data_IF_473527845865
#
_entry.id   IF_473527845865
#
_cell.length_a   1.000
_cell.length_b   1.000
_cell.length_c   1.000
_cell.angle_alpha   90.00
_cell.angle_beta   90.00
_cell.angle_gamma   90.00
#
_symmetry.space_group_name_H-M   'P 1'
#
loop_
_entity.id
_entity.type
_entity.pdbx_description
1 polymer ?
#
# COMPACT_ATOMS: atom_id res chain seq x y z
N UNK A 1 11.43 24.88 31.48
CA UNK A 1 11.27 23.47 31.02
C UNK A 1 10.47 23.51 29.75
N UNK A 2 11.19 23.00 28.50
CA UNK A 2 10.48 23.04 27.37
C UNK A 2 10.30 21.52 26.96
N UNK A 3 8.75 20.76 27.43
CA UNK A 3 8.86 19.93 27.08
C UNK A 3 8.92 19.72 25.00
N UNK A 4 9.82 18.76 25.11
CA UNK A 4 10.07 18.42 24.10
C UNK A 4 9.05 17.36 23.33
N UNK A 5 7.88 18.08 22.63
CA UNK A 5 7.16 17.06 21.86
C UNK A 5 7.10 16.50 21.08
N UNK A 6 7.05 14.70 21.27
CA UNK A 6 7.80 13.80 20.12
C UNK A 6 7.20 13.84 19.11
N UNK A 7 8.36 14.03 18.21
CA UNK A 7 8.15 13.89 16.65
C UNK A 7 7.90 12.88 16.46
N UNK A 8 6.62 12.98 16.00
CA UNK A 8 5.67 11.84 15.28
C UNK A 8 6.69 11.48 14.18
N UNK A 9 6.94 9.71 14.08
CA UNK A 9 7.45 9.64 12.96
C UNK A 9 6.26 9.86 11.51
N UNK A 10 7.15 9.74 10.40
CA UNK A 10 6.45 10.26 9.12
C UNK A 10 5.29 9.58 8.89
N UNK A 11 5.87 8.13 9.03
CA UNK A 11 5.09 6.85 8.74
C UNK A 11 3.65 7.00 9.87
N UNK A 12 3.59 6.75 10.67
CA UNK A 12 2.41 7.06 11.49
C UNK A 12 1.65 8.33 11.34
N UNK A 13 2.29 9.25 11.05
CA UNK A 13 1.81 10.27 11.00
C UNK A 13 0.85 10.04 9.41
N UNK A 14 1.16 9.92 8.52
CA UNK A 14 0.48 9.18 7.29
C UNK A 14 -0.58 8.03 7.38
N UNK A 15 -0.27 6.90 8.29
CA UNK A 15 -1.15 5.87 8.76
C UNK A 15 -2.20 6.31 9.40
N UNK A 16 -1.90 7.81 10.36
CA UNK A 16 -3.12 8.56 10.70
C UNK A 16 -4.05 9.25 10.27
N UNK A 17 -3.54 9.78 8.73
CA UNK A 17 -3.88 10.51 7.99
C UNK A 17 -4.76 10.05 7.29
N UNK A 18 -4.77 8.73 6.55
CA UNK A 18 -5.31 7.74 5.81
C UNK A 18 -6.51 6.99 6.77
N UNK A 19 -6.20 7.28 7.78
CA UNK A 19 -7.34 6.54 8.73
C UNK A 19 -8.99 7.06 8.54
N UNK A 20 -8.92 8.69 7.85
CA UNK A 20 -10.14 9.18 7.73
C UNK A 20 -10.58 8.83 6.78
N UNK A 21 -11.60 8.16 6.32
CA UNK A 21 -12.50 7.51 5.22
C UNK A 21 -12.82 8.17 3.83
N UNK A 22 -12.67 9.97 4.01
CA UNK A 22 -12.99 10.57 3.24
C UNK A 22 -11.59 10.68 2.40
N UNK A 23 -10.73 11.26 3.36
CA UNK A 23 -9.05 10.79 2.80
C UNK A 23 -9.04 9.73 1.89
N UNK A 24 -8.95 8.38 2.72
CA UNK A 24 -8.36 6.97 2.04
C UNK A 24 -9.32 6.88 0.27
N UNK A 25 -10.60 7.13 0.72
CA UNK A 25 -11.61 7.06 -0.47
C UNK A 25 -11.16 8.07 -1.68
N UNK A 26 -10.41 9.32 -1.39
CA UNK A 26 -10.34 10.65 -2.82
C UNK A 26 -9.16 9.96 -2.96
N UNK A 27 -7.89 9.44 -2.00
CA UNK A 27 -6.72 8.90 -2.80
C UNK A 27 -7.21 8.00 -3.59
N UNK A 28 -7.59 6.46 -2.91
CA UNK A 28 -8.17 5.37 -3.64
C UNK A 28 -8.72 6.05 -5.51
N UNK A 29 -9.21 6.58 -5.14
CA UNK A 29 -10.05 6.79 -6.31
C UNK A 29 -9.28 7.31 -7.24
N UNK A 30 -8.20 8.42 -7.02
CA UNK A 30 -7.22 9.07 -7.96
C UNK A 30 -6.56 7.85 -8.13
N UNK A 31 -5.55 7.00 -7.19
CA UNK A 31 -4.78 6.08 -8.05
C UNK A 31 -5.43 4.42 -8.57
N UNK A 32 -6.55 4.45 -8.29
CA UNK A 32 -6.99 3.37 -8.82
C UNK A 32 -7.77 3.20 -10.11
N UNK A 33 -8.94 4.55 -9.84
CA UNK A 33 -9.76 4.80 -11.11
C UNK A 33 -9.72 6.39 -11.53
N UNK A 34 -8.55 6.18 -11.80
CA UNK A 34 -8.40 7.82 -12.28
C UNK A 34 -8.91 9.11 -12.60
N UNK A 35 -9.21 8.96 -10.88
CA UNK A 35 -9.95 10.67 -10.05
C UNK A 35 -11.79 10.07 -10.31
N UNK A 36 -11.94 8.85 -10.80
CA UNK A 36 -13.31 9.02 -10.96
C UNK A 36 -14.15 8.49 -9.22
N UNK A 37 -15.09 8.91 -8.89
CA UNK A 37 -15.96 9.09 -7.56
C UNK A 37 -16.25 7.66 -6.94
N UNK A 38 -15.71 6.22 -7.39
CA UNK A 38 -16.10 5.25 -7.36
C UNK A 38 -16.08 4.57 -5.95
N UNK A 39 -15.68 4.84 -5.47
CA UNK A 39 -15.58 5.34 -3.27
C UNK A 39 -16.21 6.54 -2.97
N UNK A 40 -16.94 6.47 -1.65
CA UNK A 40 -17.49 7.24 -0.85
C UNK A 40 -17.16 6.94 0.38
N UNK A 41 -17.14 7.86 1.34
CA UNK A 41 -17.16 7.65 2.45
C UNK A 41 -17.62 6.13 3.38
N UNK A 42 -18.85 6.25 2.71
CA UNK A 42 -20.04 5.23 3.53
C UNK A 42 -20.00 4.31 3.19
N UNK A 43 -19.05 3.94 1.64
CA UNK A 43 -19.16 2.76 1.07
C UNK A 43 -17.76 1.95 1.95
N UNK A 44 -16.99 2.29 2.97
CA UNK A 44 -15.41 2.17 3.09
C UNK A 44 -16.14 1.64 5.16
N UNK A 45 -15.57 0.84 5.28
CA UNK A 45 -15.53 0.01 6.60
C UNK A 45 -14.21 0.03 6.64
N UNK A 46 -13.58 0.12 8.18
CA UNK A 46 -12.10 -0.34 8.98
C UNK A 46 -12.31 -1.91 8.83
N UNK A 47 -11.17 -2.70 8.66
CA UNK A 47 -10.40 -3.53 9.16
C UNK A 47 -9.70 -3.84 10.04
N UNK A 48 -9.56 -4.85 10.14
CA UNK A 48 -8.43 -5.09 11.09
C UNK A 48 -6.70 -5.49 10.41
N UNK A 49 -6.04 -4.71 10.92
CA UNK A 49 -4.27 -4.61 9.93
C UNK A 49 -3.95 -5.53 10.31
N UNK A 50 -4.43 -6.45 11.22
CA UNK A 50 -3.02 -7.64 12.02
C UNK A 50 -2.98 -8.76 10.92
N UNK A 51 -2.35 -9.13 10.53
CA UNK A 51 -2.33 -10.10 9.12
C UNK A 51 -1.25 -10.66 10.05
N UNK A 52 -0.69 -11.12 11.25
CA UNK A 52 0.12 -12.53 11.66
C UNK A 52 -0.72 -13.48 11.28
N UNK A 53 -0.02 -14.13 10.98
CA UNK A 53 0.04 -15.96 10.71
C UNK A 53 0.51 -17.04 11.04
N UNK A 54 0.55 -17.83 11.57
CA UNK A 54 1.26 -18.76 11.73
C UNK A 54 1.16 -19.87 10.07
N UNK A 55 2.07 -20.46 9.61
CA UNK A 55 2.29 -21.49 8.63
C UNK A 55 2.96 -22.43 9.35
N UNK A 56 1.68 -23.84 9.68
CA UNK A 56 2.28 -25.15 9.98
C UNK A 56 2.48 -25.56 8.81
N UNK A 57 4.08 -25.68 9.15
CA UNK A 57 4.99 -26.63 8.17
C UNK A 57 5.32 -28.09 8.89
N UNK A 58 4.59 -29.58 8.29
CA UNK A 58 4.86 -30.40 8.94
C UNK A 58 5.93 -30.34 10.54
N UNK A 59 5.41 -29.92 11.62
CA UNK A 59 6.11 -29.76 13.32
C UNK A 59 6.78 -28.82 13.11
N UNK A 60 7.24 -27.71 12.28
CA UNK A 60 7.73 -26.47 12.39
C UNK A 60 6.74 -25.25 12.27
N UNK A 61 6.04 -24.57 13.14
CA UNK A 61 5.32 -23.39 13.06
C UNK A 61 6.32 -22.62 12.83
N UNK A 62 5.76 -21.98 11.40
CA UNK A 62 6.73 -20.55 11.15
C UNK A 62 5.35 -19.07 11.40
N UNK A 63 6.19 -18.63 12.55
CA UNK A 63 5.08 -17.35 12.34
C UNK A 63 5.46 -16.23 12.34
N UNK A 64 4.19 -15.49 11.29
CA UNK A 64 4.82 -14.36 10.26
C UNK A 64 4.00 -13.37 10.90
N UNK A 65 4.49 -12.27 11.41
CA UNK A 65 3.94 -11.18 11.82
C UNK A 65 3.77 -9.86 10.64
N UNK A 66 2.95 -9.86 10.75
CA UNK A 66 2.49 -8.90 9.59
C UNK A 66 1.33 -7.61 9.93
N UNK A 67 1.98 -6.36 9.67
CA UNK A 67 0.67 -5.27 10.51
C UNK A 67 1.05 -4.57 8.92
N UNK A 68 -0.27 -4.45 8.49
CA UNK A 68 -0.58 -3.31 7.25
C UNK A 68 -0.79 -1.55 8.23
N UNK A 69 -0.45 -0.71 7.47
CA UNK A 69 -0.50 0.38 7.52
C UNK A 69 -1.60 0.87 7.84
N UNK A 70 -2.92 0.79 6.49
CA UNK A 70 -3.75 0.76 6.76
C UNK A 70 -4.94 -0.48 5.84
N UNK A 71 -6.01 -0.82 6.14
CA UNK A 71 -6.98 -2.06 5.60
C UNK A 71 -8.69 -1.34 5.68
N UNK A 72 -8.65 -1.20 4.89
CA UNK A 72 -10.07 -1.05 4.75
C UNK A 72 -10.68 -1.60 3.76
N UNK A 73 -12.15 -2.34 4.39
CA UNK A 73 -13.08 -3.04 3.09
C UNK A 73 -14.36 -1.68 2.42
N UNK A 74 -14.08 -2.70 0.91
CA UNK A 74 -15.15 -1.02 0.32
C UNK A 74 -15.92 -1.90 -0.44
N UNK A 75 -17.23 -1.61 -0.39
CA UNK A 75 -18.73 -1.66 -1.49
C UNK A 75 -18.01 -1.32 -2.27
N UNK A 76 -18.93 -1.54 -3.83
CA UNK A 76 -18.81 -1.16 -5.05
C UNK A 76 -19.70 -2.22 -5.58
N UNK A 77 -20.93 -1.31 -5.60
CA UNK A 77 -22.25 -2.38 -6.29
C UNK A 77 -22.33 -3.29 -6.00
N UNK A 78 -22.54 -3.50 -4.82
CA UNK A 78 -23.03 -4.68 -3.92
C UNK A 78 -21.95 -5.62 -3.87
N UNK A 79 -20.45 -5.10 -4.41
CA UNK A 79 -19.25 -5.90 -4.43
C UNK A 79 -18.69 -5.76 -3.51
N UNK A 80 -17.61 -6.97 -2.60
CA UNK A 80 -17.00 -6.34 -1.42
C UNK A 80 -15.53 -6.08 -2.25
N UNK A 81 -14.19 -5.00 -1.68
CA UNK A 81 -12.87 -5.46 -1.87
C UNK A 81 -12.18 -4.79 -0.62
N UNK A 82 -11.30 -5.49 -0.45
CA UNK A 82 -10.26 -5.30 0.65
C UNK A 82 -9.30 -4.32 -0.15
N UNK A 83 -9.06 -2.98 0.26
CA UNK A 83 -7.56 -1.90 0.17
C UNK A 83 -6.95 -1.64 1.22
N UNK A 84 -5.62 -2.19 0.47
CA UNK A 84 -4.56 -1.58 1.94
C UNK A 84 -3.73 -0.45 1.06
N UNK A 85 -3.46 0.54 2.16
CA UNK A 85 -2.74 1.69 2.13
C UNK A 85 -1.15 1.25 2.68
N UNK A 86 0.21 1.13 1.84
CA UNK A 86 1.29 0.93 2.53
C UNK A 86 1.84 2.22 2.56
N UNK A 87 2.91 2.73 3.59
CA UNK A 87 3.36 4.36 3.38
C UNK A 87 4.95 3.66 3.37
N UNK A 88 5.58 4.38 1.88
CA UNK A 88 6.91 4.39 1.66
C UNK A 88 7.59 5.21 1.85
N UNK A 89 8.76 5.55 2.89
CA UNK A 89 9.62 6.45 2.60
C UNK A 89 10.97 6.38 1.64
N UNK A 90 11.42 5.50 1.93
CA UNK A 90 12.79 4.53 1.44
C UNK A 90 12.59 3.80 0.15
N UNK A 91 13.50 3.19 -0.89
CA UNK A 91 13.32 2.29 -1.78
C UNK A 91 13.53 1.20 -1.15
N UNK A 92 12.43 0.25 -1.14
CA UNK A 92 12.70 -1.50 -0.52
C UNK A 92 12.53 -2.41 -1.44
N UNK A 93 13.68 -2.88 -1.82
CA UNK A 93 13.48 -4.04 -2.87
C UNK A 93 12.79 -4.94 -2.47
N UNK A 94 11.98 -5.60 -1.19
CA UNK A 94 11.65 -6.80 -0.73
C UNK A 94 9.89 -5.97 -0.88
N UNK A 95 9.46 -4.83 -1.42
CA UNK A 95 7.87 -5.12 -0.99
C UNK A 95 7.49 -5.94 -2.29
N UNK A 96 7.57 -6.06 -3.25
CA UNK A 96 6.54 -6.98 -3.94
C UNK A 96 6.41 -8.83 -3.07
N UNK A 97 7.32 -8.89 -2.66
CA UNK A 97 6.96 -10.12 -1.53
C UNK A 97 6.41 -9.57 -0.54
N UNK A 98 6.86 -8.60 0.17
CA UNK A 98 6.13 -7.79 1.32
C UNK A 98 4.77 -8.22 1.05
N UNK A 99 4.35 -7.42 0.00
CA UNK A 99 2.63 -7.52 -0.17
C UNK A 99 2.29 -8.26 -0.86
N UNK A 100 2.82 -9.40 -1.59
CA UNK A 100 2.23 -10.63 -1.61
C UNK A 100 2.19 -11.75 -0.39
N UNK A 101 2.76 -11.60 0.43
CA UNK A 101 3.03 -12.23 1.67
C UNK A 101 1.56 -11.47 2.50
N UNK A 102 1.16 -10.50 2.54
CA UNK A 102 0.13 -9.89 3.09
C UNK A 102 -0.78 -10.00 2.76
N UNK A 103 -1.15 -10.18 1.34
CA UNK A 103 -2.37 -10.68 0.44
C UNK A 103 -2.62 -12.05 0.76
N UNK A 104 -1.67 -12.85 0.65
CA UNK A 104 -1.39 -14.33 0.73
C UNK A 104 -2.54 -14.96 1.98
N UNK A 105 -1.67 -13.63 3.37
CA UNK A 105 -1.99 -14.34 4.60
C UNK A 105 -4.13 -13.67 4.86
N UNK A 106 -4.30 -12.42 4.22
CA UNK A 106 -5.49 -12.35 4.17
C UNK A 106 -6.47 -12.84 3.01
N UNK A 107 -5.92 -13.63 2.13
CA UNK A 107 -6.25 -14.88 1.37
C UNK A 107 -6.62 -15.83 2.58
N UNK A 108 -5.51 -16.64 3.29
CA UNK A 108 -5.53 -17.76 4.21
C UNK A 108 -6.32 -16.99 5.19
N UNK A 109 -6.65 -16.12 5.73
CA UNK A 109 -7.67 -16.04 6.91
C UNK A 109 -9.12 -16.26 6.69
N UNK A 110 -9.43 -15.69 5.07
CA UNK A 110 -10.71 -15.72 4.17
C UNK A 110 -11.20 -17.41 4.42
N UNK A 111 -10.08 -18.03 3.63
CA UNK A 111 -10.29 -19.42 3.57
C UNK A 111 -10.46 -20.35 4.74
N UNK A 112 -9.96 -19.66 5.70
CA UNK A 112 -10.20 -20.48 6.97
C UNK A 112 -11.34 -20.18 7.59
N UNK A 113 -11.73 -18.72 7.94
CA UNK A 113 -13.50 -18.35 7.81
C UNK A 113 -14.45 -19.52 7.19
N UNK A 114 -13.72 -19.24 5.94
CA UNK A 114 -15.29 -20.28 5.10
C UNK A 114 -14.77 -21.78 5.50
N UNK A 115 -13.72 -22.45 5.96
CA UNK A 115 -13.46 -23.25 6.98
C UNK A 115 -14.29 -23.92 7.61
N UNK A 116 -14.41 -22.98 8.53
CA UNK A 116 -14.93 -22.78 10.33
C UNK A 116 -16.75 -22.90 9.78
N UNK A 117 -16.70 -21.87 8.62
CA UNK A 117 -18.69 -21.69 8.54
C UNK A 117 -18.97 -23.13 7.99
N UNK A 118 -18.23 -23.81 6.90
CA UNK A 118 -18.44 -25.07 6.52
C UNK A 118 -18.60 -26.13 7.47
N UNK A 119 -18.37 -26.07 8.70
CA UNK A 119 -18.29 -27.25 10.24
C UNK A 119 -19.93 -27.87 10.39
N UNK A 120 -20.68 -25.86 10.48
CA UNK A 120 -21.93 -26.16 10.58
C UNK A 120 -22.73 -25.83 9.13
N UNK A 121 -22.38 -25.26 8.24
CA UNK A 121 -23.00 -24.76 7.11
C UNK A 121 -22.58 -25.70 5.78
N UNK A 122 -23.10 -26.81 5.49
CA UNK A 122 -22.46 -27.81 4.14
C UNK A 122 -22.30 -26.89 2.98
N UNK A 123 -23.53 -26.14 3.11
CA UNK A 123 -23.73 -25.86 1.50
C UNK A 123 -23.18 -24.42 1.35
N UNK A 124 -22.17 -23.88 2.52
CA UNK A 124 -21.06 -22.85 2.03
C UNK A 124 -20.47 -22.87 0.99
N UNK A 125 -20.21 -22.12 0.16
CA UNK A 125 -19.41 -22.01 -0.91
C UNK A 125 -18.40 -21.12 -0.67
N UNK A 126 -16.47 -21.38 -0.91
CA UNK A 126 -16.07 -20.15 -0.69
C UNK A 126 -15.97 -18.99 -1.83
N UNK A 127 -16.38 -17.75 -1.52
CA UNK A 127 -16.53 -16.76 -2.23
C UNK A 127 -14.91 -15.75 -1.35
N UNK A 128 -13.79 -15.49 -2.49
CA UNK A 128 -12.89 -15.02 -1.80
C UNK A 128 -13.58 -13.28 -1.84
N UNK A 129 -13.41 -12.61 -1.41
CA UNK A 129 -12.93 -11.07 -1.56
C UNK A 129 -11.70 -10.49 -1.77
N UNK A 130 -11.84 -10.04 -3.45
CA UNK A 130 -10.91 -9.39 -4.00
C UNK A 130 -9.84 -8.25 -3.14
N UNK A 131 -8.22 -8.16 -3.15
CA UNK A 131 -7.59 -7.73 -2.11
C UNK A 131 -6.60 -7.03 -3.31
N UNK A 132 -6.70 -5.77 -2.55
CA UNK A 132 -5.94 -4.71 -3.60
C UNK A 132 -5.01 -4.10 -2.66
N UNK A 133 -3.45 -4.29 -2.75
CA UNK A 133 -2.49 -3.36 -2.12
C UNK A 133 -1.80 -2.33 -2.65
N UNK A 134 -2.05 -0.94 -2.46
CA UNK A 134 -1.58 0.08 -3.12
C UNK A 134 -0.27 0.77 -2.43
N UNK A 135 0.97 0.81 -2.33
CA UNK A 135 2.06 0.78 -2.20
C UNK A 135 2.46 2.77 -2.65
N UNK A 136 1.96 3.95 -1.36
CA UNK A 136 2.63 5.10 -2.00
C UNK A 136 3.95 5.31 -1.03
N UNK A 137 4.54 5.43 -2.23
CA UNK A 137 5.86 5.84 -2.21
C UNK A 137 6.00 7.74 -2.27
N UNK A 138 6.70 7.64 -1.02
CA UNK A 138 6.83 9.36 -0.88
C UNK A 138 8.33 9.40 -0.60
N UNK A 139 9.48 8.80 -1.21
CA UNK A 139 10.63 9.07 -1.00
C UNK A 139 11.42 10.26 -1.75
N UNK A 140 12.46 10.51 -1.62
CA UNK A 140 13.08 11.70 -2.39
C UNK A 140 13.13 11.74 -3.86
N UNK A 141 14.15 10.01 -3.86
CA UNK A 141 14.30 9.49 -5.68
C UNK A 141 12.86 8.89 -5.89
N UNK A 142 13.21 9.03 -7.15
CA UNK A 142 12.35 8.25 -8.34
C UNK A 142 12.39 7.16 -7.81
N UNK A 143 11.26 6.04 -7.50
CA UNK A 143 11.02 4.24 -7.14
C UNK A 143 11.88 3.99 -8.45
N UNK A 144 12.69 3.27 -8.32
CA UNK A 144 13.77 2.40 -9.02
C UNK A 144 13.72 0.93 -8.24
N UNK A 145 13.18 0.73 -7.52
CA UNK A 145 12.80 -0.83 -6.76
C UNK A 145 12.14 -1.86 -7.67
N UNK A 146 12.08 -3.31 -7.62
CA UNK A 146 11.24 -4.46 -8.15
C UNK A 146 10.08 -3.50 -8.09
N UNK A 147 9.10 -4.24 -8.76
CA UNK A 147 7.30 -3.92 -8.92
C UNK A 147 6.57 -5.17 -9.17
N UNK A 148 7.29 -6.07 -9.54
CA UNK A 148 6.26 -7.54 -9.82
C UNK A 148 7.15 -8.68 -8.73
N UNK A 149 6.95 -9.81 -8.50
CA UNK A 149 7.73 -11.36 -8.42
C UNK A 149 8.99 -11.31 -9.30
N UNK A 150 8.56 -11.16 -10.60
CA UNK A 150 9.19 -11.50 -11.47
C UNK A 150 10.30 -10.77 -11.85
N UNK A 151 10.61 -8.88 -11.49
CA UNK A 151 11.29 -8.78 -11.57
C UNK A 151 12.49 -8.81 -10.14
N UNK A 152 12.21 -9.51 -9.11
CA UNK A 152 12.75 -10.43 -8.02
C UNK A 152 13.70 -11.43 -8.55
N UNK A 153 13.68 -12.32 -10.09
CA UNK A 153 13.73 -13.51 -10.23
C UNK A 153 14.88 -13.50 -11.16
N UNK A 154 16.16 -14.42 -11.24
CA UNK A 154 16.72 -14.68 -12.50
C UNK A 154 16.42 -15.85 -12.58
N UNK A 155 15.38 -15.58 -14.24
CA UNK A 155 14.68 -16.94 -14.76
C UNK A 155 15.06 -16.68 -16.31
N UNK A 156 15.85 -17.93 -16.56
CA UNK A 156 15.58 -18.17 -18.49
C UNK A 156 14.50 -17.81 -19.17
N UNK A 157 14.77 -17.40 -20.14
CA UNK A 157 13.42 -16.82 -20.82
C UNK A 157 12.68 -17.82 -21.40
N UNK A 158 12.33 -18.88 -21.37
CA UNK A 158 11.87 -20.66 -21.38
C UNK A 158 11.16 -19.97 -20.18
N UNK A 159 11.45 -20.23 -19.04
CA UNK A 159 10.81 -19.58 -17.76
C UNK A 159 9.43 -18.30 -17.75
N UNK A 160 9.92 -17.61 -18.24
CA UNK A 160 9.06 -16.17 -18.14
C UNK A 160 7.74 -16.44 -18.80
N UNK A 161 6.78 -17.34 -19.66
CA UNK A 161 6.01 -17.68 -20.18
C UNK A 161 4.98 -18.28 -18.68
N UNK A 162 5.91 -19.09 -18.11
CA UNK A 162 5.16 -19.91 -17.56
C UNK A 162 4.88 -20.07 -15.47
N UNK A 163 5.38 -18.95 -15.44
CA UNK A 163 5.87 -18.72 -13.92
C UNK A 163 4.58 -17.36 -13.82
N UNK A 164 4.04 -17.53 -12.48
CA UNK A 164 2.98 -16.35 -12.21
C UNK A 164 3.74 -15.19 -11.19
N UNK A 165 3.28 -14.20 -11.75
CA UNK A 165 3.35 -13.00 -11.16
C UNK A 165 2.47 -12.11 -9.66
N UNK A 166 3.11 -11.80 -9.34
CA UNK A 166 2.22 -10.57 -8.17
C UNK A 166 2.65 -8.87 -8.39
N UNK A 167 2.12 -8.45 -9.15
CA UNK A 167 2.14 -7.26 -9.18
C UNK A 167 1.83 -6.13 -8.21
N UNK A 168 2.85 -5.32 -7.72
CA UNK A 168 2.61 -4.21 -6.08
C UNK A 168 2.06 -2.83 -7.11
N UNK A 169 1.25 -2.92 -6.59
CA UNK A 169 0.43 -1.32 -6.90
C UNK A 169 1.65 -0.40 -6.43
N UNK A 170 2.89 0.16 -6.86
CA UNK A 170 3.54 1.15 -6.48
C UNK A 170 3.07 2.79 -7.24
N UNK A 171 2.46 3.66 -6.28
CA UNK A 171 2.44 5.00 -6.81
C UNK A 171 3.32 6.13 -5.73
N UNK A 172 4.37 6.45 -6.90
CA UNK A 172 5.32 7.79 -6.45
C UNK A 172 4.64 8.86 -6.64
N UNK A 173 4.68 9.68 -5.41
CA UNK A 173 3.46 10.94 -4.99
C UNK A 173 3.71 11.77 -5.91
N UNK A 174 4.64 11.95 -6.23
CA UNK A 174 5.64 12.97 -7.24
C UNK A 174 4.88 12.66 -8.70
N UNK A 175 4.57 11.62 -8.52
CA UNK A 175 3.89 11.36 -10.16
C UNK A 175 2.31 11.71 -10.23
N UNK A 176 1.67 12.05 -8.82
CA UNK A 176 0.37 12.20 -9.04
C UNK A 176 -0.16 13.75 -9.19
N UNK A 177 -1.28 13.61 -10.33
CA UNK A 177 -2.06 14.87 -10.03
C UNK A 177 -2.61 15.08 -9.38
N UNK A 178 -2.05 16.25 -8.26
CA UNK A 178 -2.97 16.65 -7.36
C UNK A 178 -4.05 17.41 -7.80
N UNK A 179 -4.19 17.93 -8.82
CA UNK A 179 -5.83 18.82 -9.10
C UNK A 179 -6.97 17.81 -9.18
N UNK A 180 -6.84 16.38 -9.33
CA UNK A 180 -7.96 15.62 -9.31
C UNK A 180 -8.25 15.14 -8.24
N UNK A 181 -7.54 15.67 -6.97
CA UNK A 181 -8.18 15.40 -5.64
C UNK A 181 -8.85 16.35 -5.15
N UNK A 182 -9.80 15.57 -4.80
CA UNK A 182 -11.34 16.57 -4.50
C UNK A 182 -11.12 17.08 -2.62
N UNK A 183 -10.72 16.31 -1.64
CA UNK A 183 -10.06 16.17 -0.25
C UNK A 183 -9.10 17.49 -0.45
N UNK A 184 -9.44 18.62 0.07
CA UNK A 184 -8.58 19.31 0.35
C UNK A 184 -7.10 19.35 0.81
N UNK A 185 -7.18 18.08 2.28
CA UNK A 185 -6.11 17.45 3.05
C UNK A 185 -5.19 16.49 2.27
N UNK A 186 -6.04 16.01 1.21
CA UNK A 186 -5.64 14.92 0.51
C UNK A 186 -4.18 15.66 -0.74
N UNK A 187 -5.31 17.39 -1.19
CA UNK A 187 -3.93 17.77 -2.07
C UNK A 187 -3.37 18.63 -1.56
N UNK A 188 -3.03 18.92 -0.25
CA UNK A 188 -2.25 19.84 0.50
C UNK A 188 -1.41 19.36 0.96
N UNK A 189 -1.23 17.87 1.40
CA UNK A 189 -0.42 16.38 1.76
C UNK A 189 0.35 16.44 0.46
N UNK A 190 0.02 15.97 -0.53
CA UNK A 190 0.59 15.63 -2.11
C UNK A 190 1.21 17.12 -2.64
N UNK A 191 0.39 18.44 -2.92
CA UNK A 191 1.56 19.44 -3.34
C UNK A 191 2.45 19.67 -2.09
N UNK A 192 2.33 19.63 -1.47
CA UNK A 192 3.08 20.04 -0.43
C UNK A 192 4.49 18.68 -0.01
N UNK A 193 4.24 17.69 -0.65
CA UNK A 193 5.25 16.43 -0.51
C UNK A 193 5.86 16.81 -1.89
N UNK A 194 5.42 17.37 -2.87
CA UNK A 194 6.01 17.19 -4.52
C UNK A 194 6.73 19.26 -3.95
N UNK A 195 6.49 20.06 -4.02
CA UNK A 195 6.98 21.19 -3.62
C UNK A 195 8.39 21.21 -2.66
N UNK A 196 8.15 19.94 -1.83
CA UNK A 196 9.73 20.07 -0.75
C UNK A 196 10.45 18.95 -1.37
N UNK A 197 10.28 18.38 -2.70
CA UNK A 197 11.23 17.26 -3.58
C UNK A 197 11.59 18.19 -4.20
N UNK A 198 11.00 18.94 -4.76
CA UNK A 198 11.55 20.33 -5.77
C UNK A 198 12.71 21.29 -5.24
N UNK A 199 12.24 21.52 -4.21
CA UNK A 199 13.15 22.39 -3.32
C UNK A 199 14.00 22.39 -3.13
N UNK A 200 14.08 20.68 -2.37
CA UNK A 200 15.65 19.99 -2.07
C UNK A 200 16.25 19.79 -3.24
N UNK A 201 16.11 19.21 -4.56
CA UNK A 201 16.55 19.43 -5.96
C UNK A 201 17.44 20.48 -6.10
N UNK A 202 16.44 21.61 -6.35
CA UNK A 202 16.97 22.55 -6.47
C UNK A 202 18.36 23.55 -5.58
N UNK A 203 17.77 22.95 -4.26
CA UNK A 203 19.45 22.48 -3.48
C UNK A 203 20.73 22.30 -3.40
N UNK A 204 20.31 20.84 -3.91
CA UNK A 204 21.32 19.97 -4.67
C UNK A 204 21.94 20.55 -5.37
N UNK A 205 21.19 20.77 -6.20
CA UNK A 205 21.40 21.33 -8.23
C UNK A 205 22.50 23.06 -7.49
N UNK A 206 22.21 23.69 -6.74
CA UNK A 206 22.98 25.15 -5.95
C UNK A 206 24.36 24.50 -5.11
N UNK A 207 24.34 23.16 -4.61
CA UNK A 207 25.25 22.98 -4.03
C UNK A 207 26.85 22.76 -4.70
N UNK A 208 26.21 21.58 -5.73
CA UNK A 208 26.46 20.86 -6.77
C UNK A 208 27.63 22.06 -7.71
N UNK A 209 26.86 23.45 -8.25
CA UNK A 209 27.34 24.32 -8.97
C UNK A 209 28.51 25.16 -8.07
N UNK A 210 28.13 25.82 -6.69
CA UNK A 210 29.01 26.09 -5.94
C UNK A 210 30.37 25.27 -5.94
N UNK A 211 30.10 24.21 -6.21
CA UNK A 211 31.79 22.76 -5.42
C UNK A 211 32.51 22.67 -7.19
N UNK A 212 31.89 22.78 -8.14
CA UNK A 212 32.70 23.31 -9.73
C UNK A 212 33.43 23.93 -9.76
N UNK A 213 32.78 25.17 -8.91
CA UNK A 213 33.97 26.62 -8.95
C UNK A 213 35.01 26.99 -8.33
N UNK A 214 35.63 26.09 -7.37
CA UNK A 214 36.28 25.95 -6.47
C UNK A 214 37.57 24.70 -6.96
#
# INVERSE_FOLDING_TARGET
MRLATPLLKPDATLKNFFHYKSRFADIINLVCFDGQPILSRNSLSNEDTDMSTVFDFDEHPISFNAYRDTLVKVSVGGIYALIAIENQKAIDYHIPVRTFVYDASSYKKQYQDYLDEKKWNKEAKLKLIPIITVVLYYGERKWSGPRTLLDMMELPEEMKGIMNDWNTHIIDVKELDASLLTDKDNRDLIEGLQMFYKWQGDLEFFKERKMSRD
#
